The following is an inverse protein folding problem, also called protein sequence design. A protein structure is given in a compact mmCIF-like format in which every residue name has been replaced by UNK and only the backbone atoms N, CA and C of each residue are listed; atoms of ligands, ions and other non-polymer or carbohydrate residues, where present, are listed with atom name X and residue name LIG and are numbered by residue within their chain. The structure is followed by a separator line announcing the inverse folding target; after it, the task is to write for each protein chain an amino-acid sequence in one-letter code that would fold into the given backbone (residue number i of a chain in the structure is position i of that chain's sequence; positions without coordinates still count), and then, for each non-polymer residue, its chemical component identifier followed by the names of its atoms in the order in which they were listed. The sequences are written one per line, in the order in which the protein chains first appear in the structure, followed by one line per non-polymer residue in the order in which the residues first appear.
data_IF_242992162113
#
_entry.id   IF_242992162113
#
_cell.length_a   1.000
_cell.length_b   1.000
_cell.length_c   1.000
_cell.angle_alpha   90.00
_cell.angle_beta   90.00
_cell.angle_gamma   90.00
#
_symmetry.space_group_name_H-M   'P 1'
#
loop_
_entity.id
_entity.type
_entity.pdbx_description
1 polymer ?
#
# COMPACT_ATOMS: atom_id res chain seq x y z
N UNK A 1 -12.77 -33.62 23.14
CA UNK A 1 -13.57 -32.50 22.36
C UNK A 1 -13.04 -31.29 22.53
N UNK A 2 -11.90 -30.96 21.18
CA UNK A 2 -11.63 -29.59 21.57
C UNK A 2 -11.50 -29.23 20.00
N UNK A 3 -11.81 -27.81 19.82
CA UNK A 3 -12.47 -27.10 18.30
C UNK A 3 -11.67 -26.73 17.78
N UNK A 4 -11.55 -27.59 16.22
CA UNK A 4 -11.20 -26.77 14.88
C UNK A 4 -11.55 -25.19 14.51
N UNK A 5 -10.37 -24.45 15.21
CA UNK A 5 -10.01 -22.95 14.51
C UNK A 5 -10.12 -23.13 12.93
N UNK A 6 -11.01 -23.26 12.22
CA UNK A 6 -10.74 -23.31 10.95
C UNK A 6 -10.98 -21.91 10.47
N UNK A 7 -9.83 -20.90 10.90
CA UNK A 7 -9.79 -19.54 10.33
C UNK A 7 -9.34 -19.95 8.63
N UNK A 8 -10.48 -20.41 7.73
CA UNK A 8 -11.20 -19.94 6.20
C UNK A 8 -11.68 -18.54 6.04
N UNK A 9 -10.73 -17.50 5.94
CA UNK A 9 -11.51 -16.40 5.82
C UNK A 9 -11.62 -16.38 4.03
N UNK A 10 -13.36 -16.58 4.29
CA UNK A 10 -13.78 -17.24 2.91
C UNK A 10 -13.60 -15.90 1.99
N UNK A 11 -12.82 -16.19 1.13
CA UNK A 11 -12.64 -14.97 0.13
C UNK A 11 -13.79 -15.08 -0.93
N UNK A 12 -14.62 -16.26 -0.74
CA UNK A 12 -15.66 -16.84 -1.66
C UNK A 12 -16.60 -16.12 -1.38
N UNK A 13 -16.97 -14.87 -0.75
CA UNK A 13 -18.33 -14.06 -0.31
C UNK A 13 -18.09 -12.38 -1.08
N UNK A 14 -17.34 -12.08 -1.44
CA UNK A 14 -16.77 -10.47 -1.71
C UNK A 14 -17.47 -10.25 -2.83
N UNK A 15 -17.11 -11.41 -3.79
CA UNK A 15 -17.79 -11.13 -5.27
C UNK A 15 -18.68 -11.15 -5.71
N UNK A 16 -19.22 -12.25 -5.15
CA UNK A 16 -20.78 -12.67 -5.43
C UNK A 16 -21.82 -12.62 -4.61
N UNK A 17 -21.65 -11.27 -3.75
CA UNK A 17 -22.79 -10.54 -2.78
C UNK A 17 -23.10 -9.68 -4.09
N UNK A 18 -23.72 -10.09 -4.96
CA UNK A 18 -24.98 -8.87 -5.72
C UNK A 18 -25.48 -7.26 -5.38
N UNK A 19 -25.30 -6.69 -3.99
CA UNK A 19 -25.72 -5.39 -3.92
C UNK A 19 -24.79 -4.80 -2.95
N UNK A 20 -23.40 -5.20 -2.70
CA UNK A 20 -22.11 -5.14 -2.13
C UNK A 20 -20.95 -4.05 -3.13
N UNK A 21 -20.89 -3.36 -2.62
CA UNK A 21 -19.93 -2.60 -3.56
C UNK A 21 -18.38 -3.48 -3.69
N UNK A 22 -18.26 -4.65 -4.13
CA UNK A 22 -16.80 -5.23 -4.24
C UNK A 22 -15.56 -4.56 -4.02
N UNK A 23 -15.71 -3.97 -5.23
CA UNK A 23 -14.42 -2.79 -5.71
C UNK A 23 -13.75 -1.93 -4.69
N UNK A 24 -14.79 -1.42 -3.58
CA UNK A 24 -14.70 -0.88 -2.29
C UNK A 24 -14.28 -1.86 -1.07
N UNK A 25 -14.93 -2.69 -1.14
CA UNK A 25 -14.35 -4.15 -0.20
C UNK A 25 -13.03 -4.35 -0.38
N UNK A 26 -12.85 -4.93 -1.78
CA UNK A 26 -11.34 -4.80 -2.21
C UNK A 26 -10.22 -4.58 -2.23
N UNK A 27 -10.32 -3.19 -2.25
CA UNK A 27 -9.88 -2.06 -2.41
C UNK A 27 -9.33 -1.60 -0.50
N UNK A 28 -10.36 -2.04 0.31
CA UNK A 28 -10.15 -1.51 1.44
C UNK A 28 -9.14 -2.77 2.42
N UNK A 29 -9.79 -4.13 1.70
CA UNK A 29 -9.12 -5.48 2.29
C UNK A 29 -7.35 -5.35 1.67
N UNK A 30 -7.26 -4.95 0.37
CA UNK A 30 -6.03 -4.20 0.55
C UNK A 30 -4.98 -3.44 0.60
N UNK A 31 -5.22 -2.34 1.02
CA UNK A 31 -5.23 -1.42 1.82
C UNK A 31 -4.46 -2.09 3.59
N UNK A 32 -5.95 -2.02 4.10
CA UNK A 32 -5.50 -2.90 5.29
C UNK A 32 -4.13 -3.81 5.25
N UNK A 33 -4.21 -5.06 4.35
CA UNK A 33 -3.02 -6.01 4.39
C UNK A 33 -1.85 -5.07 3.93
N UNK A 34 -1.79 -4.03 3.14
CA UNK A 34 -0.51 -2.89 2.92
C UNK A 34 -0.32 -2.26 4.21
N UNK A 35 -1.17 -2.24 4.91
CA UNK A 35 -0.50 -1.56 6.17
C UNK A 35 -0.18 -2.62 7.17
N UNK A 36 -0.37 -3.59 7.42
CA UNK A 36 -0.24 -4.62 8.13
C UNK A 36 1.01 -4.78 7.78
N UNK A 37 1.33 -5.37 6.74
CA UNK A 37 2.77 -5.44 5.96
C UNK A 37 3.36 -4.37 5.84
N UNK A 38 3.14 -3.36 5.52
CA UNK A 38 4.37 -2.40 6.03
C UNK A 38 4.56 -2.25 7.47
N UNK A 39 3.57 -2.31 8.54
CA UNK A 39 3.90 -2.03 10.11
C UNK A 39 4.87 -3.32 9.83
N UNK A 40 4.41 -4.22 9.31
CA UNK A 40 5.48 -5.44 9.75
C UNK A 40 7.02 -5.41 9.77
N UNK A 41 7.38 -5.10 8.11
CA UNK A 41 8.39 -4.48 7.59
C UNK A 41 8.91 -3.89 8.42
N UNK A 42 8.50 -2.25 8.73
CA UNK A 42 9.07 -1.50 9.45
C UNK A 42 9.89 -2.60 10.52
N UNK A 43 8.42 -3.02 11.46
CA UNK A 43 9.31 -3.52 12.82
C UNK A 43 10.20 -4.85 12.91
N UNK A 44 10.70 -5.19 11.23
CA UNK A 44 11.73 -5.95 10.88
C UNK A 44 13.00 -5.21 11.01
N UNK A 45 12.74 -4.02 10.12
CA UNK A 45 13.61 -3.45 9.65
C UNK A 45 14.49 -2.86 10.89
N UNK A 46 13.44 -2.14 11.77
CA UNK A 46 13.94 -1.80 13.51
C UNK A 46 14.85 -2.03 13.42
N UNK A 47 14.83 -4.12 13.66
CA UNK A 47 15.66 -4.54 14.23
C UNK A 47 17.07 -5.33 13.17
N UNK A 48 16.80 -4.59 12.25
CA UNK A 48 18.20 -4.61 11.22
C UNK A 48 18.67 -3.50 10.43
N UNK A 49 18.40 -2.06 10.50
CA UNK A 49 18.92 -1.35 9.69
C UNK A 49 18.25 -1.09 7.78
N UNK A 50 17.80 -2.22 7.58
CA UNK A 50 17.46 -2.56 6.35
C UNK A 50 16.60 -1.20 5.91
N UNK A 51 16.40 -0.42 4.58
CA UNK A 51 15.39 -0.11 4.07
C UNK A 51 14.09 -1.15 3.28
N UNK A 52 13.24 -0.44 3.73
CA UNK A 52 12.25 -1.36 3.36
C UNK A 52 11.57 -1.24 1.55
N UNK A 53 11.70 -2.06 0.98
CA UNK A 53 11.31 -2.36 -0.11
C UNK A 53 9.60 -2.37 -0.52
N UNK A 54 9.07 -1.26 -0.81
CA UNK A 54 7.63 -1.25 -0.62
C UNK A 54 6.91 -1.65 -1.61
N UNK A 55 7.78 -1.41 -2.93
CA UNK A 55 7.58 -2.35 -4.47
C UNK A 55 7.36 -3.87 -4.34
N UNK A 56 8.30 -4.40 -3.57
CA UNK A 56 7.82 -5.68 -3.08
C UNK A 56 7.14 -5.95 -2.64
N UNK A 57 6.14 -5.65 -1.46
CA UNK A 57 5.53 -5.84 -0.46
C UNK A 57 4.08 -5.45 -1.16
N UNK A 58 4.40 -4.17 -1.98
CA UNK A 58 2.75 -4.42 -3.39
C UNK A 58 2.69 -5.58 -4.38
N UNK A 59 3.50 -6.19 -4.85
CA UNK A 59 3.59 -7.22 -5.60
C UNK A 59 3.48 -8.33 -4.80
N UNK A 60 3.90 -8.83 -3.50
CA UNK A 60 3.40 -9.53 -2.84
C UNK A 60 1.73 -10.13 -2.71
N UNK A 61 1.57 -8.93 -2.14
CA UNK A 61 -0.05 -8.85 -1.90
C UNK A 61 -0.76 -9.51 -2.86
N UNK A 62 -0.40 -7.93 -4.34
CA UNK A 62 -1.57 -8.59 -5.28
C UNK A 62 -1.33 -9.85 -5.53
N UNK A 63 -0.06 -10.28 -5.43
CA UNK A 63 0.13 -11.87 -6.22
C UNK A 63 -0.69 -12.87 -5.30
N UNK A 64 -0.55 -12.45 -3.83
CA UNK A 64 -1.78 -13.48 -2.71
C UNK A 64 -2.64 -13.23 -3.31
N UNK A 65 -3.43 -12.17 -3.85
CA UNK A 65 -4.98 -12.22 -3.46
C UNK A 65 -5.41 -12.37 -4.96
N UNK A 66 -4.84 -12.43 -5.80
CA UNK A 66 -5.03 -12.67 -7.07
C UNK A 66 -4.95 -14.33 -7.13
N UNK A 67 -3.97 -15.07 -6.33
CA UNK A 67 -3.70 -16.69 -6.46
C UNK A 67 -5.02 -17.03 -5.27
N UNK A 68 -5.23 -16.13 -4.28
CA UNK A 68 -6.93 -16.61 -3.72
C UNK A 68 -8.10 -16.63 -4.50
N UNK A 69 -7.97 -15.75 -5.63
CA UNK A 69 -9.10 -15.47 -6.81
C UNK A 69 -8.87 -16.99 -7.48
N UNK A 70 -8.01 -17.09 -7.55
CA UNK A 70 -7.68 -18.27 -8.70
C UNK A 70 -8.11 -19.58 -8.13
N UNK A 71 -8.21 -19.69 -6.96
CA UNK A 71 -8.58 -21.06 -6.08
C UNK A 71 -10.04 -20.99 -5.76
N UNK A 72 -10.64 -19.97 -5.87
CA UNK A 72 -11.86 -20.22 -5.91
C UNK A 72 -12.82 -20.46 -6.86
N UNK A 73 -13.52 -21.51 -6.78
CA UNK A 73 -14.57 -22.27 -7.10
C UNK A 73 -15.30 -21.56 -7.82
N UNK A 74 -15.95 -20.21 -7.47
CA UNK A 74 -16.91 -19.44 -7.67
C UNK A 74 -16.88 -18.15 -8.28
N UNK A 75 -15.21 -17.80 -8.60
CA UNK A 75 -14.72 -16.25 -9.34
C UNK A 75 -14.95 -16.75 -10.84
N UNK A 76 -15.41 -16.17 -12.02
CA UNK A 76 -15.41 -16.43 -13.16
C UNK A 76 -14.12 -15.64 -13.69
N UNK A 77 -13.60 -16.38 -14.99
CA UNK A 77 -12.25 -15.90 -15.41
C UNK A 77 -12.40 -14.30 -16.04
N UNK A 78 -13.82 -13.88 -15.83
CA UNK A 78 -14.11 -12.37 -16.11
C UNK A 78 -13.82 -11.61 -15.17
N UNK A 79 -14.68 -11.99 -14.26
CA UNK A 79 -14.48 -11.35 -12.39
C UNK A 79 -12.88 -11.29 -12.29
N UNK A 80 -12.77 -12.59 -12.80
CA UNK A 80 -10.41 -12.29 -12.28
C UNK A 80 -10.20 -11.21 -13.12
N UNK A 81 -10.45 -11.47 -14.10
CA UNK A 81 -9.52 -10.24 -14.97
C UNK A 81 -10.19 -8.77 -14.42
N UNK A 82 -11.71 -8.58 -14.30
CA UNK A 82 -11.96 -7.38 -14.00
C UNK A 82 -10.92 -7.02 -12.31
N UNK A 83 -10.64 -8.00 -11.31
CA UNK A 83 -10.37 -7.97 -9.94
C UNK A 83 -8.32 -8.08 -10.29
N UNK A 84 -7.77 -8.62 -11.31
CA UNK A 84 -6.44 -7.91 -11.60
C UNK A 84 -6.20 -6.84 -12.27
N UNK A 85 -7.37 -6.07 -13.36
CA UNK A 85 -6.89 -4.81 -13.84
C UNK A 85 -7.76 -3.70 -11.98
N UNK A 86 -8.60 -4.11 -11.35
CA UNK A 86 -9.01 -2.92 -10.20
C UNK A 86 -7.33 -3.05 -9.16
N UNK A 87 -6.62 -4.21 -9.35
CA UNK A 87 -4.96 -4.08 -8.58
C UNK A 87 -4.57 -3.45 -8.92
N UNK A 88 -3.95 -3.48 -10.38
CA UNK A 88 -3.34 -2.91 -10.98
C UNK A 88 -3.28 -1.36 -10.74
N UNK A 89 -4.99 -0.76 -10.81
CA UNK A 89 -5.15 0.58 -10.70
C UNK A 89 -4.45 0.66 -9.55
N UNK A 90 -4.90 -0.16 -8.14
CA UNK A 90 -4.67 0.72 -6.92
C UNK A 90 -2.50 0.77 -6.95
N UNK A 91 -2.32 -0.27 -7.73
CA UNK A 91 -0.84 -0.06 -7.74
C UNK A 91 0.00 1.16 -8.53
N UNK A 92 -0.95 1.59 -9.38
CA UNK A 92 -0.40 2.99 -10.63
C UNK A 92 -0.85 4.20 -9.23
N UNK A 93 -2.34 3.89 -8.71
CA UNK A 93 -2.68 4.81 -7.57
C UNK A 93 -1.62 5.29 -6.10
N UNK A 94 -1.38 4.08 -5.62
CA UNK A 94 -0.37 4.23 -4.65
C UNK A 94 0.92 4.57 -5.25
N UNK A 95 1.48 4.15 -6.03
CA UNK A 95 2.91 4.61 -6.41
C UNK A 95 2.65 6.28 -6.95
N UNK A 96 1.85 6.67 -7.69
CA UNK A 96 1.43 7.96 -7.72
C UNK A 96 1.21 9.04 -6.49
N UNK A 97 0.89 8.35 -5.17
CA UNK A 97 0.83 8.49 -4.49
C UNK A 97 2.15 9.22 -3.33
N UNK A 98 3.08 7.88 -3.84
CA UNK A 98 4.14 7.81 -3.01
C UNK A 98 4.97 9.23 -3.68
N UNK A 99 5.40 9.10 -4.73
CA UNK A 99 5.91 10.12 -5.72
C UNK A 99 5.01 11.58 -5.43
N UNK A 100 4.34 11.87 -5.36
CA UNK A 100 3.83 13.05 -4.65
C UNK A 100 4.03 13.71 -3.72
N UNK A 101 3.76 12.53 -2.22
CA UNK A 101 4.30 12.65 -0.86
C UNK A 101 5.95 13.26 -1.45
N UNK A 102 6.54 12.50 -2.30
CA UNK A 102 7.71 12.46 -1.84
C UNK A 102 8.58 13.91 -2.42
N UNK A 103 7.91 14.59 -3.47
CA UNK A 103 8.17 15.89 -4.03
C UNK A 103 7.74 16.83 -3.17
N UNK A 104 6.35 16.98 -2.49
CA UNK A 104 5.93 17.61 -1.55
C UNK A 104 7.19 17.69 -0.05
N UNK A 105 7.38 16.55 0.27
CA UNK A 105 8.56 16.99 1.26
C UNK A 105 10.18 17.40 0.93
N UNK A 106 10.47 17.26 -0.32
CA UNK A 106 11.57 18.05 -0.83
C UNK A 106 11.40 19.43 -1.41
N UNK A 107 10.04 19.82 -1.93
CA UNK A 107 9.66 20.99 -1.58
C UNK A 107 9.43 22.13 0.03
N UNK A 108 9.10 21.23 0.86
CA UNK A 108 9.31 22.04 1.98
C UNK A 108 10.28 21.58 2.56
N UNK A 109 11.70 20.92 2.31
CA UNK A 109 12.94 20.97 2.72
C UNK A 109 13.48 22.02 2.04
N UNK A 110 13.20 22.40 0.60
CA UNK A 110 13.75 23.52 0.09
C UNK A 110 13.48 24.60 0.11
N UNK A 111 12.14 24.98 0.39
CA UNK A 111 11.76 26.16 1.42
C UNK A 111 12.21 26.78 2.67
N UNK A 112 12.55 25.15 3.58
CA UNK A 112 13.27 25.81 5.04
C UNK A 112 14.55 25.97 4.73
N UNK A 113 15.38 25.93 3.76
CA UNK A 113 16.46 25.91 3.31
C UNK A 113 16.59 27.66 2.63
N UNK A 114 15.78 28.03 1.88
CA UNK A 114 15.31 29.33 1.11
C UNK A 114 15.28 30.20 2.02
N UNK A 115 14.66 29.84 3.42
CA UNK A 115 14.13 30.44 4.37
C UNK A 115 15.21 30.60 5.61
N UNK A 116 16.65 29.87 5.75
CA UNK A 116 17.05 29.80 6.34
C UNK A 116 18.45 31.23 6.05
N UNK A 117 18.89 30.97 4.61
CA UNK A 117 19.61 31.79 4.10
C UNK A 117 19.36 32.97 4.36
N UNK A 118 18.06 33.50 4.08
CA UNK A 118 17.50 35.12 4.22
C UNK A 118 17.45 35.67 6.27
N UNK A 119 18.30 34.21 6.64
CA UNK A 119 18.35 35.09 8.56
C UNK A 119 19.90 34.84 8.43
N UNK A 120 20.34 34.40 7.33
CA UNK A 120 22.26 34.23 7.52
C UNK A 120 23.04 35.85 7.48
N UNK A 121 22.94 36.58 8.03
CA UNK A 121 23.71 37.42 8.64
C UNK A 121 25.19 37.59 8.19
N UNK A 122 25.73 37.66 7.19
CA UNK A 122 26.98 37.50 6.93
C UNK A 122 27.68 38.14 8.19
N UNK A 123 28.69 37.91 9.05
CA UNK A 123 29.32 38.88 10.35
C UNK A 123 30.41 39.53 9.78
N UNK A 124 30.82 39.85 8.28
CA UNK A 124 31.79 40.71 8.60
C UNK A 124 31.16 41.53 7.10
N UNK A 125 29.64 41.33 7.22
CA UNK A 125 28.93 42.58 6.07
C UNK A 125 27.84 43.29 6.95
N UNK A 126 27.86 43.36 8.25
CA UNK A 126 26.93 44.14 8.78
C UNK A 126 28.44 45.69 9.03
N UNK A 127 28.26 46.25 8.17
CA UNK A 127 28.14 47.66 8.30
C UNK A 127 26.97 48.35 7.86
#
# INVERSE_FOLDING_TARGET
MSQQQQCSVSHQHLYKKKSVDWKNEMRQNFMRRLRDDRQKAFNHARGRFGRVRTDLLLESIMLHEINALKLSEHVTDDELNEAIQEFERFRDEITQQEIENMIAYEQERLEDLASADNSVLCPRCQV
#
